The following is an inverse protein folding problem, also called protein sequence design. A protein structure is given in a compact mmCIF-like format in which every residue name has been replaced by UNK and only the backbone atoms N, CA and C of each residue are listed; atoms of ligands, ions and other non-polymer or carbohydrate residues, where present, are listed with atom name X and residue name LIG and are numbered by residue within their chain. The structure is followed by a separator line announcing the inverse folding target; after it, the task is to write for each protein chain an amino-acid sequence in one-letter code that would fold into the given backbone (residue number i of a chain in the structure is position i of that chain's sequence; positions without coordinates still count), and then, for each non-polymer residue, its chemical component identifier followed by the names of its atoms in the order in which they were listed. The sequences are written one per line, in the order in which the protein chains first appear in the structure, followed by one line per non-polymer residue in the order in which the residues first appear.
data_IF_321159074808
#
_entry.id   IF_321159074808
#
_cell.length_a   1.000
_cell.length_b   1.000
_cell.length_c   1.000
_cell.angle_alpha   90.00
_cell.angle_beta   90.00
_cell.angle_gamma   90.00
#
_symmetry.space_group_name_H-M   'P 1'
#
loop_
_entity.id
_entity.type
_entity.pdbx_description
1 polymer ?
#
# COMPACT_ATOMS: atom_id res chain seq x y z
N UNK A 1 -2.44 -19.32 35.87
CA UNK A 1 -1.04 -18.57 35.78
C UNK A 1 -0.36 -18.73 33.78
N UNK A 2 -1.23 -19.26 33.14
CA UNK A 2 -1.28 -19.61 32.05
C UNK A 2 -2.03 -19.05 31.07
N UNK A 3 -2.96 -18.60 31.30
CA UNK A 3 -4.34 -17.78 30.61
C UNK A 3 -4.02 -16.31 31.06
N UNK A 4 -3.28 -15.62 31.76
CA UNK A 4 -2.34 -14.45 32.08
C UNK A 4 -1.07 -13.89 30.59
N UNK A 5 -0.86 -15.34 30.78
CA UNK A 5 0.25 -15.28 29.89
C UNK A 5 0.22 -14.98 28.36
N UNK A 6 -0.77 -15.36 28.11
CA UNK A 6 -1.36 -15.96 26.60
C UNK A 6 -1.75 -14.17 26.49
N UNK A 7 -2.94 -13.85 27.52
CA UNK A 7 -4.01 -12.86 27.55
C UNK A 7 -2.88 -11.58 26.82
N UNK A 8 -1.37 -11.23 27.51
CA UNK A 8 -0.59 -10.46 27.79
C UNK A 8 0.02 -9.98 26.09
N UNK A 9 0.47 -11.81 25.64
CA UNK A 9 1.11 -11.88 24.45
C UNK A 9 -0.01 -11.41 23.21
N UNK A 10 -1.47 -11.95 23.48
CA UNK A 10 -2.73 -11.74 22.11
C UNK A 10 -2.84 -9.74 22.25
N UNK A 11 -2.81 -9.28 23.60
CA UNK A 11 -3.10 -7.86 23.84
C UNK A 11 -1.46 -7.15 22.88
N UNK A 12 -0.55 -7.81 23.35
CA UNK A 12 0.68 -6.54 22.96
C UNK A 12 0.74 -7.11 21.01
N UNK A 13 0.70 -7.95 20.30
CA UNK A 13 0.37 -8.11 19.13
C UNK A 13 -0.85 -7.16 18.38
N UNK A 14 -2.07 -7.69 19.14
CA UNK A 14 -2.96 -6.61 18.74
C UNK A 14 -2.28 -5.15 18.75
N UNK A 15 -2.03 -4.59 19.62
CA UNK A 15 -1.57 -3.23 19.90
C UNK A 15 -0.30 -2.79 18.69
N UNK A 16 0.43 -4.11 18.22
CA UNK A 16 1.37 -3.76 17.33
C UNK A 16 0.53 -3.53 16.06
N UNK A 17 -0.26 -4.08 15.53
CA UNK A 17 -1.45 -3.96 14.76
C UNK A 17 -2.20 -3.10 14.50
N UNK A 18 -2.35 -2.05 15.87
CA UNK A 18 -3.36 -1.52 15.37
C UNK A 18 -2.13 0.13 15.60
N UNK A 19 -0.75 0.15 16.28
CA UNK A 19 -0.33 1.01 15.95
C UNK A 19 -0.10 0.98 14.81
N UNK A 20 0.85 0.09 13.68
CA UNK A 20 0.99 -0.06 12.12
C UNK A 20 0.00 0.16 11.04
N UNK A 21 -1.33 0.21 11.74
CA UNK A 21 -2.50 0.52 11.17
C UNK A 21 -2.36 2.47 11.00
N UNK A 22 -2.60 2.78 12.48
CA UNK A 22 -3.07 3.59 12.50
C UNK A 22 -1.46 4.67 11.64
N UNK A 23 -0.08 4.10 12.01
CA UNK A 23 0.64 4.75 10.97
C UNK A 23 0.77 4.69 9.51
N UNK A 24 -0.14 3.93 8.83
CA UNK A 24 -0.76 4.05 7.48
C UNK A 24 -1.70 4.86 7.47
N UNK A 25 -2.77 4.82 8.33
CA UNK A 25 -3.51 5.78 7.84
C UNK A 25 -3.21 7.65 7.97
N UNK A 26 -2.36 7.30 8.86
CA UNK A 26 -1.96 9.15 9.10
C UNK A 26 -0.59 9.26 7.72
N UNK A 27 -0.27 7.81 7.10
CA UNK A 27 0.70 8.20 5.97
C UNK A 27 -0.75 8.49 5.22
N UNK A 28 -1.55 8.14 4.71
CA UNK A 28 -2.83 8.67 3.85
C UNK A 28 -3.04 9.76 3.92
N UNK A 29 -3.71 10.42 5.08
CA UNK A 29 -3.72 11.57 5.47
C UNK A 29 -2.85 12.46 4.47
N UNK A 30 -1.76 12.34 5.53
CA UNK A 30 -0.34 13.12 5.16
C UNK A 30 -0.09 12.91 3.17
N UNK A 31 -0.32 11.98 2.68
CA UNK A 31 -0.43 12.34 1.09
C UNK A 31 -1.32 12.65 0.70
N UNK A 32 -2.56 12.23 0.91
CA UNK A 32 -4.19 13.64 0.44
C UNK A 32 -3.26 14.91 0.75
N UNK A 33 -2.70 14.87 2.21
CA UNK A 33 -2.93 16.82 1.98
C UNK A 33 -1.60 17.30 1.38
N UNK A 34 -0.42 16.84 1.42
CA UNK A 34 0.72 17.37 0.13
C UNK A 34 0.77 17.59 -1.23
N UNK A 35 -0.69 17.28 -1.71
CA UNK A 35 -0.67 17.70 -3.09
C UNK A 35 -1.34 18.86 -2.73
N UNK A 36 -1.35 19.71 -1.66
CA UNK A 36 -1.72 21.39 -1.71
C UNK A 36 -0.32 22.03 -1.24
N UNK A 37 0.71 21.12 -1.04
CA UNK A 37 2.20 21.49 -1.40
C UNK A 37 2.93 21.64 -2.89
N UNK A 38 2.29 21.06 -3.66
CA UNK A 38 2.97 21.24 -4.82
C UNK A 38 3.01 22.35 -5.45
N UNK A 39 3.82 23.06 -6.16
CA UNK A 39 3.85 24.14 -6.76
C UNK A 39 2.68 24.37 -8.23
N UNK A 40 2.02 25.04 -8.93
CA UNK A 40 1.35 25.37 -9.74
C UNK A 40 1.58 24.51 -10.84
N UNK A 41 2.87 24.74 -11.09
CA UNK A 41 3.41 24.05 -12.43
C UNK A 41 3.30 22.61 -12.14
N UNK A 42 3.36 22.20 -11.24
CA UNK A 42 3.78 20.34 -10.47
C UNK A 42 2.54 20.08 -10.78
N UNK A 43 1.31 20.49 -10.18
CA UNK A 43 0.00 20.43 -10.37
C UNK A 43 -0.57 20.28 -11.67
N UNK A 44 -0.48 21.23 -12.65
CA UNK A 44 -0.49 21.41 -13.81
C UNK A 44 -0.20 19.93 -14.82
N UNK A 45 1.26 19.76 -14.63
CA UNK A 45 1.47 18.72 -15.02
C UNK A 45 1.12 17.07 -14.76
N UNK A 46 0.64 16.84 -14.00
CA UNK A 46 -0.16 15.83 -13.09
C UNK A 46 -1.57 15.83 -13.53
N UNK A 47 -2.26 17.18 -13.52
CA UNK A 47 -3.60 17.02 -14.10
C UNK A 47 -3.60 16.76 -15.70
N UNK A 48 -2.66 16.88 -16.37
CA UNK A 48 -2.78 16.25 -17.59
C UNK A 48 -2.21 14.89 -18.00
N UNK A 49 -0.96 14.37 -17.16
CA UNK A 49 -1.00 13.24 -16.95
C UNK A 49 -2.14 12.61 -16.67
N UNK A 50 -2.63 12.59 -15.59
CA UNK A 50 -4.43 12.06 -15.46
C UNK A 50 -5.90 12.05 -16.56
N UNK A 51 -5.41 13.11 -17.18
CA UNK A 51 -6.32 13.97 -18.33
C UNK A 51 -5.70 12.57 -19.43
N UNK A 52 -4.62 12.27 -19.85
CA UNK A 52 -4.01 11.75 -20.61
C UNK A 52 -4.49 10.36 -20.55
N UNK A 53 -4.18 10.29 -19.01
CA UNK A 53 -4.98 8.43 -18.57
C UNK A 53 -6.05 7.99 -18.78
N UNK A 54 -6.78 9.02 -18.42
CA UNK A 54 -8.07 8.95 -18.47
C UNK A 54 -9.03 8.68 -20.20
N UNK A 55 -8.21 9.48 -21.18
CA UNK A 55 -8.32 9.25 -22.27
C UNK A 55 -7.72 7.94 -22.61
N UNK A 56 -6.71 7.59 -22.60
CA UNK A 56 -6.52 6.13 -22.61
C UNK A 56 -7.07 5.27 -22.45
N UNK A 57 -7.64 4.92 -21.62
CA UNK A 57 -8.90 4.27 -21.07
C UNK A 57 -10.25 4.50 -21.50
N UNK A 58 -10.47 5.26 -21.84
CA UNK A 58 -11.79 5.53 -22.63
C UNK A 58 -11.35 5.09 -24.55
N UNK A 59 -10.50 5.19 -24.96
CA UNK A 59 -10.37 4.93 -26.43
C UNK A 59 -9.48 3.49 -26.23
N UNK A 60 -9.66 2.75 -25.55
CA UNK A 60 -9.50 1.47 -25.15
C UNK A 60 -8.17 1.20 -25.39
N UNK A 61 -7.23 2.17 -25.91
CA UNK A 61 -5.73 1.82 -25.93
C UNK A 61 -5.09 1.81 -24.92
N UNK A 62 -5.22 0.93 -23.27
CA UNK A 62 -4.81 1.05 -22.50
C UNK A 62 -3.76 -0.99 -22.53
N UNK A 63 -4.23 -1.40 -23.40
CA UNK A 63 -3.85 -2.67 -23.57
C UNK A 63 -2.44 -2.51 -24.21
N UNK A 64 -2.08 -1.55 -24.88
CA UNK A 64 -0.48 -1.53 -26.03
C UNK A 64 0.03 -1.00 -25.05
N UNK A 65 0.39 -0.17 -24.03
CA UNK A 65 1.13 0.48 -23.24
C UNK A 65 1.23 0.53 -21.78
N UNK A 66 0.48 -0.40 -21.23
CA UNK A 66 0.53 -1.10 -19.76
C UNK A 66 1.40 -1.58 -19.39
N UNK A 67 1.23 -1.48 -18.16
CA UNK A 67 2.67 -2.79 -17.26
C UNK A 67 2.17 -4.14 -17.50
N UNK A 68 2.79 -4.90 -17.18
CA UNK A 68 2.10 -6.64 -17.73
C UNK A 68 1.66 -7.44 -16.20
N UNK A 69 0.67 -8.04 -16.06
CA UNK A 69 0.93 -9.04 -15.12
C UNK A 69 2.00 -9.10 -14.04
N UNK A 70 2.91 -9.40 -15.22
CA UNK A 70 4.16 -9.64 -14.35
C UNK A 70 5.10 -7.98 -13.51
N UNK A 71 4.96 -7.03 -14.55
CA UNK A 71 5.52 -5.71 -13.93
C UNK A 71 5.06 -5.70 -12.67
N UNK A 72 3.43 -5.65 -12.53
CA UNK A 72 2.60 -5.51 -11.27
C UNK A 72 3.22 -6.15 -9.87
N UNK A 73 3.19 -7.53 -10.50
CA UNK A 73 3.93 -8.84 -9.38
C UNK A 73 4.81 -8.73 -8.94
N UNK A 74 5.68 -8.44 -9.91
CA UNK A 74 7.29 -8.09 -9.73
C UNK A 74 7.17 -6.65 -8.46
N UNK A 75 6.39 -5.63 -8.82
CA UNK A 75 6.41 -4.22 -7.99
C UNK A 75 6.20 -5.48 -6.51
N UNK A 76 4.78 -5.45 -6.62
CA UNK A 76 4.69 -6.26 -5.55
C UNK A 76 5.36 -6.99 -4.54
N UNK A 77 6.57 -7.57 -5.19
CA UNK A 77 6.98 -8.57 -4.64
C UNK A 77 8.70 -8.37 -4.19
N UNK A 78 9.10 -6.66 -4.80
CA UNK A 78 10.02 -6.03 -4.71
C UNK A 78 9.77 -5.44 -3.23
N UNK A 79 8.90 -4.61 -2.65
CA UNK A 79 8.47 -4.20 -1.78
C UNK A 79 8.26 -5.24 -0.61
N UNK A 80 7.66 -6.09 -0.85
CA UNK A 80 7.88 -7.12 0.33
C UNK A 80 8.51 -8.02 0.53
N UNK A 81 9.55 -7.97 -0.65
CA UNK A 81 10.94 -8.45 -0.15
C UNK A 81 11.88 -7.43 0.33
N UNK A 82 11.70 -6.34 -0.16
CA UNK A 82 12.61 -5.07 1.01
C UNK A 82 12.13 -5.59 2.44
N UNK A 83 10.68 -5.37 3.15
CA UNK A 83 10.15 -5.58 3.95
C UNK A 83 10.87 -6.53 4.77
N UNK A 84 10.96 -7.94 3.98
CA UNK A 84 11.35 -9.20 4.71
C UNK A 84 13.00 -9.03 4.64
N UNK A 85 13.61 -8.18 4.06
CA UNK A 85 14.90 -8.10 4.39
C UNK A 85 15.21 -7.42 5.25
N UNK A 86 14.61 -6.09 5.61
CA UNK A 86 14.39 -5.28 6.75
C UNK A 86 14.37 -6.02 8.00
N UNK A 87 13.32 -6.47 7.98
CA UNK A 87 12.53 -7.40 9.22
C UNK A 87 13.76 -8.25 9.84
N UNK A 88 15.13 -8.77 8.90
CA UNK A 88 15.80 -9.88 9.19
C UNK A 88 16.89 -8.62 10.02
N UNK A 89 17.06 -7.69 10.36
CA UNK A 89 17.78 -7.06 11.08
C UNK A 89 17.03 -6.12 11.92
N UNK A 90 17.46 -5.71 13.42
CA UNK A 90 17.14 -4.84 14.40
C UNK A 90 16.70 -3.18 13.94
N UNK A 91 18.05 -2.88 13.44
CA UNK A 91 17.93 -2.02 12.55
C UNK A 91 17.00 -1.63 11.55
N UNK A 92 16.36 -3.00 11.28
CA UNK A 92 15.54 -2.48 9.96
C UNK A 92 14.10 -2.15 10.22
N UNK A 93 13.71 -2.42 11.65
CA UNK A 93 12.50 -1.88 12.48
C UNK A 93 11.82 -0.52 12.28
N UNK A 94 12.30 0.31 12.74
CA UNK A 94 12.02 1.68 12.24
C UNK A 94 11.77 1.85 10.78
N UNK A 95 12.78 1.10 9.63
CA UNK A 95 12.58 1.43 8.54
C UNK A 95 11.10 0.44 7.69
N UNK A 96 11.26 -0.44 8.41
CA UNK A 96 9.37 -1.18 7.96
C UNK A 96 8.57 -0.25 7.93
N UNK A 97 9.02 0.50 9.46
CA UNK A 97 7.71 1.20 9.75
C UNK A 97 7.48 2.34 9.13
N UNK A 98 8.89 3.25 8.52
CA UNK A 98 8.74 3.80 7.50
C UNK A 98 8.24 3.91 6.33
N UNK A 99 8.60 2.47 5.43
CA UNK A 99 7.81 1.68 4.54
C UNK A 99 6.36 1.61 4.78
N UNK A 100 5.99 1.39 5.43
CA UNK A 100 4.37 0.99 5.98
C UNK A 100 3.48 2.81 5.53
N UNK A 101 4.25 3.57 6.21
CA UNK A 101 3.80 5.09 6.64
C UNK A 101 3.80 5.43 4.80
N UNK A 102 5.37 5.07 4.01
CA UNK A 102 5.73 5.72 2.66
C UNK A 102 4.40 4.92 2.12
N UNK A 103 4.06 3.78 1.99
CA UNK A 103 2.59 3.22 0.98
C UNK A 103 1.45 3.91 1.68
N UNK A 104 1.38 4.40 2.80
CA UNK A 104 0.19 5.13 3.01
C UNK A 104 0.11 6.32 2.31
N UNK A 105 1.08 7.10 2.20
CA UNK A 105 1.66 8.45 1.60
C UNK A 105 1.16 8.19 0.07
N UNK A 106 1.59 7.22 -0.75
CA UNK A 106 1.52 7.15 -2.26
C UNK A 106 -0.06 6.48 -2.25
N UNK A 107 -0.70 6.08 -1.32
CA UNK A 107 -1.93 6.14 -1.38
C UNK A 107 -2.89 7.06 -1.43
N UNK A 108 -2.17 7.94 -0.35
CA UNK A 108 -2.88 8.85 0.11
C UNK A 108 -2.90 10.42 -1.35
N UNK A 109 -1.61 10.25 -1.49
CA UNK A 109 -1.39 11.04 -2.46
C UNK A 109 -2.22 10.92 -3.96
N UNK A 110 -2.06 9.40 -4.44
CA UNK A 110 -3.21 9.13 -6.03
C UNK A 110 -4.81 8.96 -5.33
N UNK A 111 -5.35 8.93 -4.11
CA UNK A 111 -6.62 9.76 -3.93
C UNK A 111 -6.70 10.89 -4.05
N UNK A 112 -5.91 11.79 -3.25
CA UNK A 112 -6.26 13.35 -3.28
C UNK A 112 -5.94 13.50 -4.16
N UNK A 113 -5.21 13.32 -5.42
CA UNK A 113 -4.81 13.47 -6.74
C UNK A 113 -6.11 13.85 -7.62
N UNK A 114 -7.00 12.49 -7.34
CA UNK A 114 -8.41 12.36 -8.17
C UNK A 114 -9.39 13.34 -7.89
N UNK A 115 -9.16 12.70 -6.27
CA UNK A 115 -10.13 14.39 -5.50
C UNK A 115 -9.87 15.53 -5.89
N UNK A 116 -8.96 15.84 -6.09
CA UNK A 116 -8.52 17.39 -6.55
C UNK A 116 -9.28 17.69 -8.13
N UNK A 117 -8.81 16.63 -8.96
CA UNK A 117 -8.77 16.92 -10.35
C UNK A 117 -10.63 16.91 -10.36
N UNK A 118 -11.49 16.06 -9.74
CA UNK A 118 -12.40 15.60 -10.30
C UNK A 118 -13.97 15.78 -9.24
N UNK A 119 -13.62 16.29 -8.17
CA UNK A 119 -13.97 16.53 -6.98
C UNK A 119 -14.77 15.03 -6.67
N UNK A 120 -15.81 15.07 -6.48
CA UNK A 120 -16.53 14.00 -5.62
C UNK A 120 -16.84 12.78 -6.28
N UNK A 121 -16.70 13.15 -8.34
CA UNK A 121 -16.26 12.23 -9.29
C UNK A 121 -14.85 11.71 -9.04
N UNK A 122 -14.09 12.10 -8.65
CA UNK A 122 -12.58 11.61 -8.47
C UNK A 122 -12.70 10.69 -7.43
N UNK A 123 -13.77 11.30 -6.11
CA UNK A 123 -13.32 10.20 -5.30
C UNK A 123 -13.86 8.55 -5.90
N UNK A 124 -14.93 8.66 -6.37
CA UNK A 124 -15.65 7.42 -7.17
C UNK A 124 -14.92 6.50 -8.19
N UNK A 125 -14.27 7.64 -8.98
CA UNK A 125 -13.13 6.97 -9.49
C UNK A 125 -11.86 6.23 -8.90
N UNK A 126 -11.31 7.19 -7.71
CA UNK A 126 -10.00 6.92 -7.43
C UNK A 126 -10.92 5.99 -6.74
N UNK A 127 -11.98 5.28 -6.15
CA UNK A 127 -12.48 4.21 -5.45
C UNK A 127 -12.67 3.09 -6.05
N UNK A 128 -12.55 3.43 -7.77
CA UNK A 128 -12.48 2.01 -8.93
C UNK A 128 -11.17 1.58 -9.18
N UNK A 129 -10.10 2.86 -9.19
CA UNK A 129 -9.34 2.40 -9.23
C UNK A 129 -7.97 1.58 -8.35
N UNK A 130 -7.96 2.72 -7.08
CA UNK A 130 -7.04 2.31 -5.95
C UNK A 130 -7.91 0.87 -4.89
N UNK A 131 -8.84 1.36 -4.41
CA UNK A 131 -9.26 0.27 -3.97
C UNK A 131 -9.61 -0.55 -3.64
N UNK A 132 -10.15 -1.87 -5.00
CA UNK A 132 -10.40 -3.12 -5.32
C UNK A 132 -8.81 -3.35 -4.79
N UNK A 133 -7.64 -3.13 -4.95
CA UNK A 133 -6.31 -3.90 -5.08
C UNK A 133 -5.69 -3.55 -4.08
N UNK A 134 -6.07 -2.44 -2.92
CA UNK A 134 -5.78 -1.98 -1.99
C UNK A 134 -6.29 -2.65 -0.54
N UNK A 135 -7.47 -3.13 -1.21
CA UNK A 135 -8.25 -3.89 -0.61
C UNK A 135 -7.64 -4.82 -0.09
N UNK A 136 -6.85 -6.05 -0.70
CA UNK A 136 -5.62 -7.06 -0.62
C UNK A 136 -4.61 -6.77 -0.10
N UNK A 137 -3.49 -5.58 -0.90
CA UNK A 137 -2.70 -5.03 -0.80
C UNK A 137 -1.63 -4.97 1.00
N UNK A 138 -2.77 -3.81 1.24
CA UNK A 138 -2.84 -3.25 2.05
C UNK A 138 -2.48 -3.84 3.45
N UNK A 139 -3.58 -4.72 3.80
CA UNK A 139 -3.97 -6.16 5.12
C UNK A 139 -2.93 -6.81 4.50
N UNK A 140 -1.99 -7.26 3.63
CA UNK A 140 -0.95 -8.65 3.38
C UNK A 140 0.11 -7.80 3.54
N UNK A 141 0.41 -6.50 3.41
CA UNK A 141 1.95 -5.74 3.67
C UNK A 141 1.72 -5.52 5.34
N UNK A 142 0.47 -5.03 5.68
CA UNK A 142 0.63 -4.56 7.55
C UNK A 142 0.70 -6.13 7.88
N UNK A 143 0.76 -6.89 8.01
CA UNK A 143 0.45 -8.67 8.37
C UNK A 143 2.43 -8.94 8.21
N UNK A 144 2.81 -8.48 7.14
CA UNK A 144 3.86 -8.90 6.58
C UNK A 144 5.31 -7.80 7.46
N UNK A 145 4.85 -6.76 7.66
CA UNK A 145 5.60 -5.44 8.64
C UNK A 145 5.39 -6.10 9.88
N UNK A 146 4.19 -6.13 10.09
CA UNK A 146 4.10 -6.74 11.70
C UNK A 146 4.73 -8.56 12.16
N UNK A 147 4.91 -8.66 10.84
CA UNK A 147 6.13 -10.31 11.45
C UNK A 147 6.89 -9.71 11.14
N UNK A 148 7.51 -8.96 10.30
CA UNK A 148 8.84 -8.51 10.52
C UNK A 148 9.59 -7.60 11.88
N UNK A 149 8.48 -6.85 12.31
CA UNK A 149 9.23 -6.00 13.26
C UNK A 149 8.88 -6.86 15.23
N UNK A 150 7.91 -8.06 14.68
CA UNK A 150 7.92 -8.81 15.68
C UNK A 150 8.73 -10.11 15.87
N UNK A 151 9.76 -10.07 14.35
CA UNK A 151 10.98 -10.88 14.23
C UNK A 151 11.89 -9.92 14.82
N UNK A 152 12.19 -8.94 14.71
CA UNK A 152 13.43 -7.76 14.61
C UNK A 152 13.35 -8.02 16.45
N UNK A 153 12.06 -7.33 16.97
CA UNK A 153 12.26 -7.87 17.95
C UNK A 153 12.72 -8.60 19.42
N UNK A 154 11.93 -9.93 18.24
CA UNK A 154 12.68 -11.35 19.27
C UNK A 154 13.87 -11.43 18.94
N UNK A 155 14.76 -11.07 18.02
CA UNK A 155 16.45 -10.70 17.60
C UNK A 155 16.71 -10.06 18.37
N UNK A 156 16.15 -8.97 19.02
CA UNK A 156 16.88 -7.81 19.55
C UNK A 156 16.85 -8.35 21.17
N UNK A 157 15.40 -9.10 21.65
CA UNK A 157 15.28 -9.06 22.75
C UNK A 157 16.93 -10.79 23.08
N UNK A 158 16.83 -11.79 22.17
CA UNK A 158 17.73 -12.77 22.59
C UNK A 158 18.97 -12.49 22.59
N UNK A 159 19.59 -11.42 21.64
CA UNK A 159 20.84 -10.64 21.58
C UNK A 159 21.26 -10.07 22.81
N UNK A 160 20.38 -9.00 23.27
CA UNK A 160 20.34 -8.14 24.61
C UNK A 160 20.59 -8.92 25.90
N UNK A 161 19.58 -10.16 25.88
CA UNK A 161 19.57 -10.71 27.64
C UNK A 161 20.13 -11.90 27.25
N UNK A 162 21.18 -12.49 26.25
CA UNK A 162 22.11 -13.35 26.69
C UNK A 162 21.30 -15.13 26.39
N UNK A 163 20.31 -15.02 26.14
CA UNK A 163 19.44 -16.16 25.85
C UNK A 163 19.11 -16.85 24.75
N UNK A 164 20.88 -17.39 24.31
CA UNK A 164 20.97 -17.82 22.65
C UNK A 164 19.97 -18.96 22.69
N UNK A 165 18.33 -18.93 22.59
CA UNK A 165 17.53 -19.97 21.49
C UNK A 165 17.40 -19.87 20.61
N UNK A 166 17.48 -21.28 20.06
CA UNK A 166 17.37 -21.42 18.41
C UNK A 166 16.59 -20.57 17.56
N UNK A 167 17.31 -19.96 16.94
CA UNK A 167 16.23 -18.78 15.95
C UNK A 167 15.85 -19.65 14.88
N UNK A 168 16.12 -20.60 14.29
CA UNK A 168 15.46 -21.46 12.96
C UNK A 168 13.89 -21.48 13.64
N UNK A 169 13.08 -22.11 14.11
CA UNK A 169 12.43 -21.78 14.42
C UNK A 169 10.81 -20.42 14.21
N UNK A 170 11.61 -19.28 15.00
CA UNK A 170 11.14 -17.36 14.80
C UNK A 170 11.28 -17.21 13.30
N UNK A 171 12.15 -17.46 12.75
CA UNK A 171 13.05 -17.22 11.11
C UNK A 171 11.91 -17.93 9.90
N UNK A 172 12.28 -19.55 10.35
CA UNK A 172 10.52 -20.09 9.86
C UNK A 172 9.74 -19.73 9.77
N UNK A 173 8.72 -19.32 10.80
CA UNK A 173 7.67 -18.84 11.02
C UNK A 173 6.80 -16.99 10.13
N UNK A 174 8.48 -16.26 10.51
CA UNK A 174 8.68 -15.25 9.75
C UNK A 174 8.59 -15.26 7.98
N UNK A 175 9.72 -16.02 7.65
CA UNK A 175 9.91 -16.61 6.44
C UNK A 175 8.02 -16.99 5.86
N UNK A 176 7.88 -18.16 6.58
CA UNK A 176 6.15 -18.93 5.53
C UNK A 176 5.26 -17.63 5.89
N UNK A 177 5.40 -16.56 6.71
CA UNK A 177 4.46 -15.69 6.62
C UNK A 177 4.84 -14.73 5.86
N UNK A 178 5.84 -14.18 5.34
CA UNK A 178 5.85 -13.83 4.17
C UNK A 178 5.48 -14.28 2.93
N UNK A 179 5.80 -15.83 2.88
CA UNK A 179 5.44 -16.21 1.52
C UNK A 179 4.25 -16.73 1.22
N UNK A 180 3.19 -16.72 2.57
CA UNK A 180 2.11 -16.52 2.65
C UNK A 180 1.11 -15.25 2.50
N UNK A 181 2.07 -14.01 2.56
CA UNK A 181 1.76 -12.66 2.07
C UNK A 181 1.92 -12.06 0.51
N UNK A 182 2.84 -13.21 -0.04
CA UNK A 182 3.04 -13.03 -1.15
C UNK A 182 2.35 -13.64 -2.19
N UNK A 183 1.65 -14.24 -1.90
CA UNK A 183 0.51 -15.44 -2.46
C UNK A 183 -0.33 -13.84 -3.04
N UNK A 184 -0.99 -13.64 -1.13
CA UNK A 184 -1.54 -12.73 -1.47
C UNK A 184 -1.46 -11.39 -2.19
N UNK A 185 -0.22 -11.12 -1.97
CA UNK A 185 -0.03 -9.77 -2.78
C UNK A 185 0.23 -9.80 -4.42
N UNK A 186 0.37 -11.24 -4.91
CA UNK A 186 0.03 -12.18 -6.38
C UNK A 186 -1.19 -11.92 -6.30
N UNK A 187 -1.87 -12.51 -6.01
CA UNK A 187 -3.85 -11.99 -5.74
C UNK A 187 -4.01 -11.04 -6.30
N UNK A 188 -3.58 -9.50 -5.47
CA UNK A 188 -3.99 -8.47 -5.45
C UNK A 188 -3.36 -7.97 -6.99
N UNK A 189 -2.55 -8.05 -7.61
CA UNK A 189 -1.83 -7.67 -8.84
C UNK A 189 -2.53 -8.57 -9.66
N UNK A 190 -3.10 -9.49 -9.38
CA UNK A 190 -4.29 -10.28 -10.63
C UNK A 190 -5.81 -9.20 -10.51
N UNK A 191 -5.80 -8.72 -9.38
CA UNK A 191 -6.91 -7.71 -9.22
C UNK A 191 -6.48 -6.58 -9.79
N UNK A 192 -5.50 -6.72 -9.85
CA UNK A 192 -4.69 -4.99 -10.35
C UNK A 192 -4.66 -4.85 -12.13
N UNK A 193 -4.00 -6.11 -12.59
CA UNK A 193 -4.09 -6.31 -13.88
C UNK A 193 -5.45 -6.25 -14.96
N UNK A 194 -6.70 -7.06 -14.04
CA UNK A 194 -7.84 -7.88 -14.70
C UNK A 194 -9.12 -7.04 -14.16
N UNK A 195 -9.14 -7.18 -13.12
CA UNK A 195 -10.32 -6.81 -12.50
C UNK A 195 -10.18 -4.72 -12.81
N UNK A 196 -9.06 -3.88 -12.21
CA UNK A 196 -9.22 -2.64 -12.38
C UNK A 196 -9.56 -2.40 -13.55
N UNK A 197 -8.89 -3.03 -14.29
CA UNK A 197 -9.00 -1.97 -15.91
C UNK A 197 -10.24 -1.94 -16.29
N UNK A 198 -11.25 -3.24 -16.06
CA UNK A 198 -13.02 -2.87 -16.03
C UNK A 198 -13.48 -2.55 -15.25
N UNK A 199 -13.20 -1.66 -14.49
CA UNK A 199 -13.79 -0.59 -13.30
C UNK A 199 -13.77 -0.09 -13.65
N UNK A 200 -12.26 0.75 -13.84
CA UNK A 200 -12.11 2.33 -14.49
C UNK A 200 -12.66 2.71 -16.01
N UNK A 201 -12.90 1.36 -16.76
CA UNK A 201 -13.72 1.83 -18.38
C UNK A 201 -15.22 1.83 -17.59
N UNK A 202 -15.88 1.24 -16.74
CA UNK A 202 -17.34 1.51 -15.82
C UNK A 202 -16.89 3.05 -15.37
N UNK A 203 -16.18 3.47 -14.75
CA UNK A 203 -16.15 5.07 -13.67
C UNK A 203 -15.46 5.95 -14.52
N UNK A 204 -15.27 5.25 -15.79
CA UNK A 204 -14.40 6.88 -17.04
C UNK A 204 -15.45 7.59 -17.31
N UNK A 205 -16.52 7.25 -17.76
CA UNK A 205 -17.95 8.21 -18.18
C UNK A 205 -18.23 9.25 -16.93
N UNK A 206 -17.76 8.36 -15.72
CA UNK A 206 -18.50 9.57 -14.84
C UNK A 206 -17.31 10.56 -14.19
N UNK A 207 -16.24 10.69 -15.04
CA UNK A 207 -15.48 11.88 -14.94
C UNK A 207 -15.46 12.45 -16.25
N UNK A 208 -15.64 11.96 -17.34
CA UNK A 208 -15.66 12.66 -18.69
C UNK A 208 -16.74 13.33 -18.87
N UNK A 209 -17.68 13.51 -18.32
CA UNK A 209 -18.69 14.45 -18.46
C UNK A 209 -19.35 15.87 -17.29
N UNK A 210 -17.63 16.11 -17.20
CA UNK A 210 -17.29 17.53 -17.03
C UNK A 210 -16.99 18.70 -18.34
N UNK A 211 -18.05 19.68 -18.70
CA UNK A 211 -17.53 20.16 -19.47
C UNK A 211 -16.01 21.15 -19.55
N UNK A 212 -15.55 21.34 -20.32
CA UNK A 212 -14.72 22.34 -20.33
C UNK A 212 -15.02 23.75 -19.97
N UNK A 213 -15.64 24.17 -19.18
CA UNK A 213 -16.61 25.37 -18.85
C UNK A 213 -16.13 26.06 -17.72
N UNK A 214 -14.80 25.28 -17.11
CA UNK A 214 -14.51 25.74 -15.92
C UNK A 214 -13.17 26.98 -16.34
N UNK A 215 -12.70 26.79 -17.61
CA UNK A 215 -11.63 27.57 -17.93
C UNK A 215 -11.75 28.99 -17.68
N UNK A 216 -13.10 29.50 -17.63
CA UNK A 216 -13.50 30.85 -17.79
C UNK A 216 -13.43 31.56 -16.24
N UNK A 217 -12.81 31.38 -15.42
CA UNK A 217 -12.53 32.46 -14.01
C UNK A 217 -10.94 32.64 -13.40
#
# INVERSE_FOLDING_TARGET
MRTSALQTSVKDRLSLYVFVFVLFVVGVVFGALMINALTLDQQQDLSDDIRQFILHIQNGTMAQGGETFADRAWFQAKWLLLVWVLGLTVVGMPFVLALDFLKGVLVGFAIGMLVREFAWKGLAFSLASVAPVNLIAVPAFLIASVSAVTFAVHVAKSRLFGRFGPLGRPLLAYTATAAAMLVLLIAAALVESYVTPILLRWAAPLVAGLPAELESF
#
